data_IF_437373085883
#
_entry.id   IF_437373085883
#
_cell.length_a   1.000
_cell.length_b   1.000
_cell.length_c   1.000
_cell.angle_alpha   90.00
_cell.angle_beta   90.00
_cell.angle_gamma   90.00
#
_symmetry.space_group_name_H-M   'P 1'
#
loop_
_entity.id
_entity.type
_entity.pdbx_description
1 polymer ?
#
# COMPACT_ATOMS: atom_id res chain seq x y z
N UNK A 1 -4.13 -3.43 -19.70
CA UNK A 1 -3.98 -2.25 -19.15
C UNK A 1 -3.65 -2.44 -17.21
N UNK A 2 -4.19 -3.35 -16.92
CA UNK A 2 -3.97 -3.48 -15.82
C UNK A 2 -2.60 -4.23 -15.42
N UNK A 3 -2.06 -5.17 -16.17
CA UNK A 3 -0.79 -5.81 -15.87
C UNK A 3 0.78 -4.71 -16.31
N UNK A 4 -0.15 -3.71 -17.42
CA UNK A 4 0.83 -2.71 -17.86
C UNK A 4 1.09 -1.67 -16.65
N UNK A 5 0.12 -1.31 -15.87
CA UNK A 5 0.28 -0.44 -14.73
C UNK A 5 0.67 -0.88 -13.77
N UNK A 6 0.96 -2.34 -13.06
CA UNK A 6 1.24 -3.25 -12.60
C UNK A 6 2.99 -2.94 -12.64
N UNK A 7 3.46 -3.42 -14.19
CA UNK A 7 4.66 -3.34 -14.59
C UNK A 7 5.06 -1.89 -14.17
N UNK A 8 4.67 -0.74 -14.55
CA UNK A 8 5.00 0.66 -14.19
C UNK A 8 5.53 0.61 -12.91
N UNK A 9 4.39 -0.16 -12.00
CA UNK A 9 4.49 0.21 -10.34
C UNK A 9 6.09 -0.11 -10.16
N UNK A 10 6.02 -1.48 -10.61
CA UNK A 10 7.69 -2.01 -10.46
C UNK A 10 8.88 -1.49 -10.77
N UNK A 11 8.52 -0.31 -11.31
CA UNK A 11 9.98 0.60 -12.27
C UNK A 11 10.52 1.34 -10.96
N UNK A 12 8.87 2.06 -9.97
CA UNK A 12 9.24 2.88 -8.88
C UNK A 12 8.13 2.72 -7.93
N UNK A 13 8.80 1.79 -7.13
CA UNK A 13 7.93 1.49 -5.93
C UNK A 13 7.82 2.43 -5.08
N UNK A 14 8.90 3.09 -4.50
CA UNK A 14 9.38 3.76 -3.71
C UNK A 14 8.70 5.40 -3.94
N UNK A 15 8.31 5.74 -4.91
CA UNK A 15 7.25 6.98 -5.74
C UNK A 15 5.81 6.43 -5.10
N UNK A 16 5.62 5.27 -5.61
CA UNK A 16 4.28 4.95 -4.81
C UNK A 16 3.38 4.91 -3.29
N UNK A 17 4.95 4.48 -2.55
CA UNK A 17 4.71 4.11 -1.39
C UNK A 17 4.84 5.69 -0.85
N UNK A 18 5.56 6.68 -1.51
CA UNK A 18 5.24 8.18 -0.53
C UNK A 18 4.46 9.07 -1.16
N UNK A 19 3.26 8.67 -2.59
CA UNK A 19 1.94 8.80 -2.88
C UNK A 19 1.02 8.43 -1.75
N UNK A 20 0.91 6.95 -1.40
CA UNK A 20 0.38 6.52 0.09
C UNK A 20 0.30 7.33 0.83
N UNK A 21 1.43 7.70 1.31
CA UNK A 21 1.99 8.39 2.60
C UNK A 21 1.15 9.96 2.33
N UNK A 22 1.17 10.52 1.46
CA UNK A 22 0.75 11.96 1.45
C UNK A 22 -0.66 11.55 1.21
N UNK A 23 -1.54 10.82 0.30
CA UNK A 23 -3.10 10.62 0.91
C UNK A 23 -2.92 10.15 2.28
N UNK A 24 -2.50 9.72 3.08
CA UNK A 24 -2.99 9.47 4.25
C UNK A 24 -2.75 11.00 5.59
N UNK A 25 -2.05 11.98 4.71
CA UNK A 25 -2.05 12.63 5.61
C UNK A 25 -3.49 13.85 5.03
N UNK A 26 -3.97 13.52 3.90
CA UNK A 26 -5.33 14.63 3.92
C UNK A 26 -6.72 13.97 5.53
N UNK A 27 -5.75 12.54 5.97
CA UNK A 27 -6.81 12.18 7.05
C UNK A 27 -8.64 11.97 6.88
N UNK A 28 -8.62 11.68 5.53
CA UNK A 28 -10.47 11.71 5.67
C UNK A 28 -10.46 9.56 5.00
N UNK A 29 -12.16 9.59 5.37
CA UNK A 29 -12.14 8.15 5.26
C UNK A 29 -11.74 7.66 3.62
N UNK A 30 -11.94 8.81 2.77
CA UNK A 30 -11.96 8.51 0.81
C UNK A 30 -10.34 8.41 0.97
N UNK A 31 -9.51 9.06 1.82
CA UNK A 31 -8.16 8.95 1.58
C UNK A 31 -7.52 7.89 2.00
N UNK A 32 -8.20 7.22 3.15
CA UNK A 32 -7.52 6.30 3.37
C UNK A 32 -8.56 4.78 2.23
N UNK A 33 -9.59 5.07 2.53
CA UNK A 33 -9.75 4.17 0.77
C UNK A 33 -8.87 4.18 -0.30
N UNK A 34 -8.58 5.42 -0.77
CA UNK A 34 -7.44 5.47 -1.68
C UNK A 34 -6.31 5.34 -1.17
N UNK A 35 -5.92 4.99 -0.29
CA UNK A 35 -4.55 4.70 0.08
C UNK A 35 -4.47 2.63 0.16
N UNK A 36 -5.67 2.57 0.51
CA UNK A 36 -5.79 1.12 0.59
C UNK A 36 -6.04 0.46 -0.41
N UNK A 37 -6.41 1.16 -1.22
CA UNK A 37 -6.00 0.63 -3.12
C UNK A 37 -4.87 0.84 -3.41
N UNK A 38 -4.21 1.63 -3.17
CA UNK A 38 -2.58 1.72 -3.55
C UNK A 38 -1.38 0.88 -3.08
N UNK A 39 -1.55 0.61 -2.04
CA UNK A 39 -1.22 -0.44 -1.32
C UNK A 39 -1.71 -1.89 -1.95
N UNK A 40 -2.94 -2.33 -2.37
CA UNK A 40 -3.48 -3.55 -2.68
C UNK A 40 -2.61 -3.65 -4.23
N UNK A 41 -2.12 -2.14 -5.05
CA UNK A 41 -1.68 -2.36 -6.48
C UNK A 41 -0.01 -2.61 -5.97
N UNK A 42 0.62 -1.87 -5.23
CA UNK A 42 1.89 -2.51 -4.67
C UNK A 42 1.99 -3.87 -4.30
N UNK A 43 1.14 -4.09 -3.44
CA UNK A 43 1.15 -5.70 -3.50
C UNK A 43 1.05 -6.64 -4.59
N UNK A 44 -0.09 -6.50 -5.48
CA UNK A 44 -0.17 -7.18 -6.41
C UNK A 44 0.90 -7.46 -7.29
N UNK A 45 1.58 -5.50 -7.60
CA UNK A 45 2.70 -5.50 -8.21
C UNK A 45 4.11 -6.41 -7.78
N UNK A 46 4.10 -6.22 -6.75
CA UNK A 46 5.27 -7.61 -5.66
C UNK A 46 4.33 -8.85 -6.26
N UNK A 47 3.23 -9.36 -6.11
CA UNK A 47 3.32 -11.01 -6.16
C UNK A 47 3.36 -10.95 -7.74
N UNK A 48 3.23 -10.03 -8.46
CA UNK A 48 3.61 -10.31 -10.15
C UNK A 48 4.85 -10.63 -10.46
N UNK A 49 6.15 -9.86 -9.29
CA UNK A 49 7.42 -10.11 -9.44
C UNK A 49 7.71 -11.14 -8.66
N UNK A 50 7.13 -11.94 -8.44
CA UNK A 50 7.40 -13.21 -7.37
C UNK A 50 8.13 -12.22 -5.97
N UNK A 51 8.35 -11.27 -5.58
CA UNK A 51 8.57 -10.51 -4.15
C UNK A 51 8.27 -10.27 -3.37
N UNK A 52 6.88 -11.30 -2.97
CA UNK A 52 5.89 -11.01 -1.66
C UNK A 52 6.69 -10.42 -0.46
N UNK A 53 7.70 -11.05 -0.07
CA UNK A 53 8.34 -11.13 0.99
C UNK A 53 8.85 -9.96 1.28
N UNK A 54 9.60 -9.08 0.25
CA UNK A 54 9.65 -7.71 -0.34
C UNK A 54 8.38 -6.82 -0.07
N UNK A 55 7.49 -6.94 -0.07
CA UNK A 55 6.46 -6.26 -0.03
C UNK A 55 5.85 -6.19 1.43
N UNK A 56 6.08 -7.30 2.41
CA UNK A 56 6.09 -7.59 3.65
C UNK A 56 6.98 -6.60 4.37
N UNK A 57 8.14 -6.82 4.29
CA UNK A 57 8.94 -6.09 4.53
C UNK A 57 8.84 -4.62 4.62
N UNK A 58 8.53 -4.16 3.43
CA UNK A 58 8.22 -2.37 3.22
C UNK A 58 7.03 -2.23 3.71
N UNK A 59 6.00 -2.83 3.59
CA UNK A 59 4.73 -2.52 4.12
C UNK A 59 4.83 -2.28 6.02
N UNK A 60 5.89 -3.22 6.70
CA UNK A 60 6.05 -3.14 7.59
C UNK A 60 6.93 -1.58 8.09
N UNK A 61 8.02 -1.27 7.33
CA UNK A 61 8.32 -0.16 7.35
C UNK A 61 7.63 1.22 7.23
N UNK A 62 6.73 0.86 6.22
CA UNK A 62 6.05 2.06 5.76
C UNK A 62 4.85 2.09 7.02
N UNK A 63 4.09 1.29 7.38
CA UNK A 63 3.71 1.10 8.84
C UNK A 63 4.02 1.58 10.28
N UNK A 64 5.28 1.64 10.38
CA UNK A 64 5.88 2.19 11.58
C UNK A 64 5.19 3.27 11.75
N UNK A 65 5.46 3.81 10.76
CA UNK A 65 5.55 6.05 11.11
C UNK A 65 3.60 5.94 10.94
N UNK A 66 3.13 5.32 10.53
CA UNK A 66 1.82 5.28 10.28
C UNK A 66 0.61 4.38 11.12
N UNK A 67 1.05 4.05 12.65
CA UNK A 67 0.39 2.81 13.82
C UNK A 67 -0.77 3.71 13.63
N UNK A 68 -1.06 4.68 13.82
CA UNK A 68 -1.61 6.15 14.60
C UNK A 68 -2.83 6.27 13.81
N UNK A 69 -3.09 5.76 12.84
CA UNK A 69 -3.93 5.58 11.59
C UNK A 69 -4.69 4.79 11.52
N UNK A 70 -5.27 4.60 12.71
CA UNK A 70 -6.40 3.03 12.81
C UNK A 70 -7.53 2.66 11.68
N UNK A 71 -8.25 4.08 11.53
CA UNK A 71 -9.20 3.70 10.74
C UNK A 71 -8.36 3.55 9.14
N UNK A 72 -7.19 3.38 8.57
CA UNK A 72 -6.23 3.04 7.76
C UNK A 72 -5.85 1.52 8.18
N UNK A 73 -5.27 1.54 9.17
CA UNK A 73 -5.29 0.06 9.63
C UNK A 73 -6.37 -1.01 9.57
N UNK A 74 -7.60 -0.43 9.68
CA UNK A 74 -8.87 -1.24 9.81
C UNK A 74 -9.27 -1.61 8.01
N UNK A 75 -9.01 -0.85 7.34
CA UNK A 75 -9.01 -1.27 5.91
C UNK A 75 -8.04 -2.06 5.45
N UNK A 76 -6.45 -2.09 5.93
CA UNK A 76 -5.42 -3.10 5.29
C UNK A 76 -6.08 -4.46 6.03
N UNK A 77 -6.45 -4.53 7.60
CA UNK A 77 -6.94 -5.74 7.94
C UNK A 77 -8.12 -6.44 7.08
N UNK A 78 -9.02 -5.56 6.39
CA UNK A 78 -10.43 -6.35 6.27
C UNK A 78 -9.91 -6.33 4.43
N UNK A 79 -9.09 -5.68 3.76
CA UNK A 79 -8.16 -6.18 2.30
C UNK A 79 -7.41 -7.49 2.86
N UNK A 80 -7.09 -7.88 4.03
CA UNK A 80 -5.73 -9.19 4.09
C UNK A 80 -4.92 -8.68 3.70
N UNK A 81 -4.29 -7.67 3.80
CA UNK A 81 -3.18 -7.08 3.41
C UNK A 81 -1.98 -6.94 5.28
N UNK A 82 -2.78 -6.81 6.32
CA UNK A 82 -1.92 -6.18 7.45
C UNK A 82 -3.04 -7.59 8.63
N UNK A 83 -2.01 -8.15 9.15
CA UNK A 83 -2.27 -9.36 10.09
C UNK A 83 -3.86 -8.17 11.09
N UNK A 84 -4.39 -8.85 11.74
CA UNK A 84 -5.52 -8.38 12.78
C UNK A 84 -5.09 -8.30 13.82
#
# INVERSE_FOLDING_TARGET
EREQYLKSLSVNISFHWKKVGITLTRGSGAAYDQACRSVSDIHDAHLLNGTPKKFQMELRQFMANHMGRKAFIKRLVEAGIWPD
#
